data_IF_614176109524
#
_entry.id   IF_614176109524
#
_cell.length_a   1.000
_cell.length_b   1.000
_cell.length_c   1.000
_cell.angle_alpha   90.00
_cell.angle_beta   90.00
_cell.angle_gamma   90.00
#
_symmetry.space_group_name_H-M   'P 1'
#
loop_
_entity.id
_entity.type
_entity.pdbx_description
1 polymer ?
#
# COMPACT_ATOMS: atom_id res chain seq x y z
N UNK A 1 8.54 9.86 -8.27
CA UNK A 1 10.04 9.15 -9.10
C UNK A 1 9.57 7.86 -8.36
N UNK A 2 9.95 7.98 -7.35
CA UNK A 2 10.07 6.21 -6.16
C UNK A 2 9.00 5.13 -6.87
N UNK A 3 7.68 5.62 -7.51
CA UNK A 3 6.54 4.58 -7.96
C UNK A 3 7.13 4.37 -9.06
N UNK A 4 7.90 4.77 -10.22
CA UNK A 4 8.65 4.64 -10.99
C UNK A 4 9.81 3.33 -10.82
N UNK A 5 10.62 3.85 -9.93
CA UNK A 5 11.58 3.23 -9.96
C UNK A 5 11.07 1.33 -9.21
N UNK A 6 10.14 1.52 -8.83
CA UNK A 6 9.30 -0.28 -8.20
C UNK A 6 8.42 -0.86 -8.91
N UNK A 7 8.53 -0.27 -10.02
CA UNK A 7 7.53 -0.99 -11.46
C UNK A 7 8.53 -1.33 -12.21
N UNK A 8 9.57 -1.02 -12.73
CA UNK A 8 10.86 -1.47 -13.74
C UNK A 8 12.24 -1.62 -13.07
N UNK A 9 12.31 -2.68 -11.34
CA UNK A 9 13.86 -2.64 -10.98
C UNK A 9 14.86 -2.79 -12.53
N UNK A 10 14.99 -3.39 -13.47
CA UNK A 10 15.58 -3.70 -14.31
C UNK A 10 15.80 -2.49 -15.28
N UNK A 11 15.15 -1.35 -14.93
CA UNK A 11 15.50 -0.84 -16.02
C UNK A 11 15.95 0.56 -15.46
N UNK A 12 16.55 0.64 -14.38
CA UNK A 12 17.26 1.63 -13.38
C UNK A 12 18.60 1.80 -14.49
N UNK A 13 19.02 2.95 -14.55
CA UNK A 13 20.63 3.34 -14.72
C UNK A 13 21.61 3.01 -13.68
N UNK A 14 22.32 3.16 -13.58
CA UNK A 14 23.74 2.84 -13.02
C UNK A 14 23.22 3.94 -11.54
N UNK A 15 22.88 5.34 -11.86
CA UNK A 15 22.81 6.32 -11.26
C UNK A 15 21.88 6.48 -10.16
N UNK A 16 20.28 5.68 -11.17
CA UNK A 16 19.52 5.98 -10.20
C UNK A 16 19.31 4.64 -9.44
N UNK A 17 19.92 3.23 -10.14
CA UNK A 17 20.37 2.62 -8.57
C UNK A 17 20.55 2.82 -7.45
N UNK A 18 22.03 3.63 -7.61
CA UNK A 18 22.86 4.24 -6.49
C UNK A 18 22.16 5.16 -6.11
N UNK A 19 21.06 5.93 -6.63
CA UNK A 19 20.30 6.98 -5.92
C UNK A 19 19.41 6.03 -4.78
N UNK A 20 18.87 4.90 -5.43
CA UNK A 20 17.98 4.48 -4.93
C UNK A 20 18.43 3.49 -3.81
N UNK A 21 19.70 2.73 -3.60
CA UNK A 21 20.46 2.41 -2.79
C UNK A 21 21.03 3.39 -1.65
N UNK A 22 21.01 4.84 -1.71
CA UNK A 22 21.68 5.48 -0.88
C UNK A 22 20.21 6.26 -0.02
N UNK A 23 18.98 6.36 -0.54
CA UNK A 23 17.91 7.10 -0.02
C UNK A 23 17.63 6.97 1.67
N UNK A 24 18.22 5.26 1.98
CA UNK A 24 17.43 5.39 3.40
C UNK A 24 18.70 6.04 4.06
N UNK A 25 19.81 6.11 4.09
CA UNK A 25 20.91 6.94 4.62
C UNK A 25 20.91 8.34 4.85
N UNK A 26 20.27 9.06 3.95
CA UNK A 26 19.53 9.93 3.42
C UNK A 26 18.71 10.63 4.57
N UNK A 27 17.29 10.07 4.06
CA UNK A 27 16.66 9.84 4.71
C UNK A 27 16.81 9.39 6.63
N UNK A 28 17.55 8.66 7.04
CA UNK A 28 17.76 9.18 8.44
C UNK A 28 17.97 10.18 8.90
N UNK A 29 19.26 11.09 8.29
CA UNK A 29 19.97 12.27 8.28
C UNK A 29 18.30 13.30 7.89
N UNK A 30 17.64 13.21 7.35
CA UNK A 30 16.66 14.15 7.63
C UNK A 30 15.63 14.13 8.97
N UNK A 31 15.42 12.63 9.17
CA UNK A 31 14.52 12.36 9.96
C UNK A 31 15.36 12.75 11.55
N UNK A 32 16.72 12.90 11.75
CA UNK A 32 17.09 13.14 12.43
C UNK A 32 16.94 14.79 12.85
N UNK A 33 16.67 15.77 11.87
CA UNK A 33 16.51 17.11 12.39
C UNK A 33 14.75 17.52 13.41
N UNK A 34 14.07 16.28 12.66
CA UNK A 34 12.77 16.21 13.13
C UNK A 34 12.53 15.23 14.72
N UNK A 35 13.06 14.37 14.79
CA UNK A 35 12.81 13.50 15.63
C UNK A 35 14.56 12.61 15.96
N UNK A 36 14.66 13.20 17.56
CA UNK A 36 16.42 13.02 17.91
C UNK A 36 16.55 11.76 18.65
N UNK A 37 15.39 10.79 18.61
CA UNK A 37 15.27 9.36 19.10
C UNK A 37 16.43 8.37 17.90
N UNK A 38 17.14 7.75 18.52
CA UNK A 38 18.11 7.17 17.54
C UNK A 38 17.43 5.80 17.08
N UNK A 39 16.73 5.38 17.76
CA UNK A 39 16.07 3.93 17.47
C UNK A 39 14.72 4.56 15.87
N UNK A 40 14.43 5.78 15.49
CA UNK A 40 13.42 5.82 14.55
C UNK A 40 14.31 6.28 13.13
N UNK A 41 15.97 6.72 13.13
CA UNK A 41 16.75 7.17 12.35
C UNK A 41 17.26 5.93 11.87
N UNK A 42 17.47 4.46 13.06
CA UNK A 42 17.63 3.42 12.46
C UNK A 42 16.91 2.68 11.87
N UNK A 43 15.50 2.44 12.38
CA UNK A 43 14.19 1.74 11.46
C UNK A 43 14.44 2.57 10.06
N UNK A 44 14.52 3.74 10.33
CA UNK A 44 14.53 4.24 8.75
C UNK A 44 15.73 3.55 7.76
N UNK A 45 17.03 3.95 8.42
CA UNK A 45 17.88 3.38 7.90
C UNK A 45 17.84 1.83 6.97
N UNK A 46 17.01 1.09 7.98
CA UNK A 46 17.42 -0.04 8.08
C UNK A 46 15.79 -0.94 7.10
N UNK A 47 15.18 0.21 6.91
CA UNK A 47 13.19 -0.73 6.40
C UNK A 47 13.22 -1.08 5.19
N UNK A 48 14.69 -1.12 4.45
CA UNK A 48 14.96 -1.96 2.97
C UNK A 48 15.98 -3.30 3.14
N UNK A 49 16.47 -3.08 4.62
CA UNK A 49 17.27 -4.24 4.86
C UNK A 49 16.13 -5.69 4.44
N UNK A 50 16.51 -6.90 4.36
CA UNK A 50 16.07 -8.20 4.02
C UNK A 50 16.35 -9.49 5.70
N UNK A 51 15.52 -9.95 5.63
CA UNK A 51 15.63 -10.92 6.30
C UNK A 51 16.70 -11.74 6.24
N UNK A 52 16.80 -12.14 4.90
CA UNK A 52 17.71 -13.24 4.64
C UNK A 52 18.74 -12.59 4.56
N UNK A 53 19.47 -11.05 4.66
CA UNK A 53 20.45 -10.37 4.15
C UNK A 53 20.70 -9.78 2.88
N UNK A 54 19.86 -10.37 1.83
CA UNK A 54 20.13 -9.81 0.58
C UNK A 54 19.32 -8.16 0.14
N UNK A 55 19.17 -7.45 1.20
CA UNK A 55 18.60 -6.19 1.44
C UNK A 55 20.06 -4.98 1.37
N UNK A 56 19.51 -3.87 1.86
CA UNK A 56 20.25 -2.38 1.52
C UNK A 56 20.03 -1.51 2.78
N UNK A 57 20.83 -0.53 3.13
CA UNK A 57 22.19 -0.44 2.49
C UNK A 57 23.28 -1.20 3.15
N UNK A 58 22.77 -1.90 4.42
CA UNK A 58 24.47 -2.88 5.29
C UNK A 58 24.07 -4.15 4.58
N UNK A 59 22.94 -4.79 4.27
CA UNK A 59 22.97 -5.86 4.50
C UNK A 59 23.02 -7.31 4.96
N UNK A 60 22.37 -6.40 6.44
CA UNK A 60 22.32 -7.06 7.70
C UNK A 60 21.04 -8.35 7.66
N UNK A 61 21.29 -8.94 8.14
CA UNK A 61 20.03 -9.81 8.55
C UNK A 61 20.05 -10.44 9.64
N UNK A 62 18.31 -11.07 9.64
CA UNK A 62 18.05 -11.47 10.54
C UNK A 62 17.79 -11.00 11.74
N UNK A 63 18.31 -11.56 13.50
CA UNK A 63 17.89 -10.13 14.41
C UNK A 63 18.68 -9.41 14.36
N UNK A 64 19.58 -8.74 13.75
CA UNK A 64 20.39 -7.90 13.40
C UNK A 64 19.45 -6.68 13.01
N UNK A 65 18.63 -7.15 12.41
CA UNK A 65 17.72 -5.61 11.92
C UNK A 65 16.99 -5.51 13.42
N UNK A 66 16.81 -3.80 13.35
CA UNK A 66 15.62 -3.59 14.33
C UNK A 66 14.47 -4.22 14.79
N UNK A 67 13.54 -4.53 15.27
CA UNK A 67 12.46 -5.14 15.08
C UNK A 67 11.29 -4.27 14.29
N UNK A 68 11.68 -2.74 14.91
CA UNK A 68 10.91 -1.83 14.43
C UNK A 68 10.87 -1.89 12.35
N UNK A 69 11.77 -2.21 11.81
CA UNK A 69 12.54 -2.23 10.98
C UNK A 69 11.83 -3.34 9.90
N UNK A 70 11.66 -4.27 10.65
CA UNK A 70 11.39 -6.03 10.72
C UNK A 70 9.55 -5.77 10.32
N UNK A 71 8.82 -5.28 11.02
CA UNK A 71 7.81 -4.65 11.24
C UNK A 71 7.33 -4.10 9.92
N UNK A 72 8.02 -2.42 9.97
CA UNK A 72 7.76 -1.54 8.88
C UNK A 72 8.15 -2.20 7.37
N UNK A 73 8.74 -3.79 7.57
CA UNK A 73 9.22 -3.97 5.79
C UNK A 73 7.75 -5.24 5.44
N UNK A 74 7.35 -5.63 6.56
CA UNK A 74 6.41 -6.62 6.33
C UNK A 74 5.46 -5.37 5.77
N UNK A 75 4.75 -4.59 6.40
CA UNK A 75 3.57 -3.73 6.15
C UNK A 75 3.78 -3.09 4.85
N UNK A 76 5.07 -2.37 4.32
CA UNK A 76 5.53 -2.31 3.10
C UNK A 76 5.27 -3.04 2.30
N UNK A 77 5.98 -4.31 2.35
CA UNK A 77 5.28 -5.04 1.31
C UNK A 77 3.69 -5.72 1.38
N UNK A 78 3.22 -5.78 2.32
CA UNK A 78 1.56 -5.67 2.24
C UNK A 78 0.82 -4.73 1.25
N UNK A 79 1.46 -3.38 1.15
CA UNK A 79 0.73 -2.21 0.56
C UNK A 79 1.11 -1.82 -0.68
N UNK A 80 2.34 -2.25 -0.83
CA UNK A 80 3.65 -1.82 -2.34
C UNK A 80 3.38 -2.90 -3.09
N UNK A 81 2.34 -3.76 -3.31
CA UNK A 81 1.83 -4.61 -4.34
C UNK A 81 0.64 -4.04 -4.88
N UNK A 82 0.33 -3.21 -4.48
CA UNK A 82 -1.26 -2.81 -4.51
C UNK A 82 -2.59 -3.96 -5.33
N UNK A 83 -1.87 -5.07 -4.56
CA UNK A 83 -2.80 -6.09 -4.94
C UNK A 83 -4.32 -5.96 -3.82
N UNK A 84 -4.87 -7.37 -4.45
CA UNK A 84 -6.32 -7.45 -3.61
C UNK A 84 -5.60 -7.98 -2.09
N UNK A 85 -6.44 -7.58 -1.19
CA UNK A 85 -6.07 -7.88 0.08
C UNK A 85 -5.40 -9.71 0.34
N UNK A 86 -6.43 -10.32 0.07
CA UNK A 86 -6.00 -11.53 -0.08
C UNK A 86 -4.61 -11.93 -0.78
N UNK A 87 -4.08 -11.88 -1.78
CA UNK A 87 -3.41 -11.56 -3.06
C UNK A 87 -2.01 -10.74 -2.25
N UNK A 88 -2.42 -9.95 -1.69
CA UNK A 88 -1.13 -9.27 -0.42
C UNK A 88 -0.57 -10.18 0.89
N UNK A 89 -1.65 -10.65 0.90
CA UNK A 89 -1.28 -11.46 2.11
C UNK A 89 -0.71 -12.98 1.93
N UNK A 90 -0.99 -13.75 0.32
CA UNK A 90 0.08 -14.41 0.24
C UNK A 90 1.13 -13.86 -0.63
N UNK A 91 1.21 -13.08 -0.72
CA UNK A 91 2.65 -12.32 -1.21
C UNK A 91 3.53 -11.95 0.21
N UNK A 92 3.30 -11.58 0.95
CA UNK A 92 3.79 -11.71 2.52
C UNK A 92 4.02 -13.02 2.90
N UNK A 93 3.13 -13.85 2.90
CA UNK A 93 3.06 -15.60 3.23
C UNK A 93 4.75 -15.94 2.16
N UNK A 94 4.39 -15.82 1.62
CA UNK A 94 5.30 -16.30 0.51
C UNK A 94 6.93 -15.63 0.62
N UNK A 95 6.83 -14.85 1.31
CA UNK A 95 8.04 -13.94 1.49
C UNK A 95 8.59 -14.12 3.26
N UNK A 96 7.78 -14.51 3.99
CA UNK A 96 8.16 -15.19 5.22
C UNK A 96 9.29 -16.26 5.36
N UNK A 97 10.18 -15.86 5.78
CA UNK A 97 11.52 -16.34 6.20
C UNK A 97 12.43 -16.53 5.16
N UNK A 98 12.16 -15.16 3.98
CA UNK A 98 12.84 -14.77 2.98
C UNK A 98 13.47 -13.67 3.39
N UNK A 99 12.52 -12.89 2.93
CA UNK A 99 12.89 -11.02 3.05
C UNK A 99 12.14 -10.49 4.19
N UNK A 100 11.41 -11.25 4.44
CA UNK A 100 10.85 -10.81 5.62
C UNK A 100 10.67 -11.63 6.60
N UNK A 101 10.80 -11.01 8.35
CA UNK A 101 10.81 -11.93 9.75
C UNK A 101 9.49 -12.66 9.73
N UNK A 102 9.84 -14.46 10.23
CA UNK A 102 8.47 -14.90 10.43
C UNK A 102 7.17 -14.29 11.38
N UNK A 103 8.23 -13.85 12.37
CA UNK A 103 7.58 -13.51 13.73
C UNK A 103 6.93 -11.94 12.85
N UNK A 104 7.48 -10.90 12.59
CA UNK A 104 6.44 -9.86 12.32
C UNK A 104 5.63 -10.28 11.23
N UNK A 105 5.58 -11.48 10.75
CA UNK A 105 4.89 -11.84 9.42
C UNK A 105 3.36 -12.40 10.64
N UNK A 106 3.67 -13.18 11.75
CA UNK A 106 3.06 -14.04 12.46
C UNK A 106 1.71 -12.58 12.86
N UNK A 107 2.58 -12.03 13.77
CA UNK A 107 2.12 -10.80 14.54
C UNK A 107 0.99 -9.89 13.27
N UNK A 108 1.42 -9.61 12.23
CA UNK A 108 1.20 -8.80 11.60
C UNK A 108 -0.22 -9.93 10.91
N UNK A 109 -0.26 -10.98 10.69
CA UNK A 109 -1.64 -11.48 10.07
C UNK A 109 -2.32 -11.45 11.09
N UNK A 110 -1.82 -11.75 12.66
CA UNK A 110 -2.94 -11.70 13.78
C UNK A 110 -3.81 -10.54 13.76
N UNK A 111 -2.82 -9.26 13.75
CA UNK A 111 -3.33 -8.13 13.60
C UNK A 111 -4.62 -7.66 12.60
N UNK A 112 -4.36 -8.21 11.00
CA UNK A 112 -5.39 -8.67 10.27
C UNK A 112 -6.35 -8.46 10.23
N UNK A 113 -6.53 -10.39 11.04
CA UNK A 113 -7.70 -10.45 11.48
C UNK A 113 -8.74 -9.93 13.09
N UNK A 114 -7.92 -9.23 13.38
CA UNK A 114 -8.19 -8.53 14.29
C UNK A 114 -9.23 -7.14 14.28
N UNK A 115 -8.28 -6.49 13.44
CA UNK A 115 -8.36 -5.25 12.71
C UNK A 115 -9.22 -5.45 11.51
N UNK A 116 -10.20 -5.15 11.40
CA UNK A 116 -11.02 -4.71 9.79
C UNK A 116 -9.67 -3.72 9.33
N UNK A 117 -8.59 -4.11 9.03
CA UNK A 117 -7.76 -3.10 8.18
C UNK A 117 -8.70 -2.50 7.57
N UNK A 118 -8.45 -1.10 7.12
CA UNK A 118 -8.88 -0.50 5.73
C UNK A 118 -8.97 -1.52 4.34
N UNK A 119 -9.99 -1.70 4.01
CA UNK A 119 -10.16 -1.93 2.50
C UNK A 119 -9.04 -0.82 1.63
N UNK A 120 -8.02 -1.21 0.75
CA UNK A 120 -7.56 -0.22 -0.03
C UNK A 120 -8.69 0.06 -1.03
N UNK A 121 -8.08 1.76 -1.24
CA UNK A 121 -9.11 2.33 -1.55
C UNK A 121 -8.65 2.54 -3.18
N UNK A 122 -9.28 2.41 -3.93
CA UNK A 122 -8.85 2.53 -5.68
C UNK A 122 -9.86 3.49 -6.73
N UNK A 123 -9.16 4.57 -7.18
CA UNK A 123 -10.04 5.03 -7.97
C UNK A 123 -10.39 4.26 -9.16
N UNK A 124 -11.68 4.55 -9.45
CA UNK A 124 -12.20 3.83 -11.09
C UNK A 124 -12.76 4.78 -11.48
N UNK A 125 -13.05 4.38 -12.96
CA UNK A 125 -13.51 5.23 -14.23
C UNK A 125 -15.02 4.58 -13.74
N UNK A 126 -15.97 5.40 -14.39
CA UNK A 126 -17.51 5.04 -14.55
C UNK A 126 -17.84 3.68 -14.81
N UNK A 127 -17.06 3.52 -16.30
CA UNK A 127 -16.62 2.46 -17.54
C UNK A 127 -16.55 1.15 -15.92
N UNK A 128 -15.43 1.07 -15.62
CA UNK A 128 -14.84 0.29 -14.52
C UNK A 128 -15.85 -0.26 -13.66
N UNK A 129 -16.81 0.38 -13.48
CA UNK A 129 -17.89 -0.20 -12.16
C UNK A 129 -18.09 -1.29 -12.92
N UNK A 130 -18.10 -2.72 -12.01
CA UNK A 130 -18.18 -3.92 -12.12
C UNK A 130 -19.67 -4.58 -10.51
N UNK A 131 -20.45 -5.07 -10.97
CA UNK A 131 -21.47 -5.77 -10.07
C UNK A 131 -20.09 -6.45 -8.73
N UNK A 132 -20.70 -6.14 -7.52
CA UNK A 132 -20.20 -6.72 -6.01
C UNK A 132 -18.77 -5.42 -5.78
N UNK A 133 -18.70 -4.46 -6.57
CA UNK A 133 -17.22 -3.44 -6.13
C UNK A 133 -18.52 -2.82 -4.80
N UNK A 134 -17.85 -2.11 -4.01
CA UNK A 134 -17.97 -1.65 -2.92
C UNK A 134 -17.26 -0.29 -2.77
N UNK A 135 -18.48 0.81 -2.88
CA UNK A 135 -18.49 1.80 -2.58
C UNK A 135 -17.31 2.47 -1.50
N UNK A 136 -16.02 3.08 -1.68
CA UNK A 136 -15.32 4.00 -0.40
C UNK A 136 -15.77 5.29 0.19
N UNK A 137 -16.73 6.22 -0.93
CA UNK A 137 -17.27 7.26 -0.38
C UNK A 137 -18.48 7.36 -0.91
N UNK A 138 -19.82 7.89 -0.25
CA UNK A 138 -20.71 7.98 -0.50
C UNK A 138 -20.72 8.96 -2.41
N UNK A 139 -21.75 8.32 -3.37
CA UNK A 139 -21.66 9.03 -4.78
C UNK A 139 -22.36 9.97 -5.02
N UNK A 140 -22.40 11.48 -4.53
CA UNK A 140 -23.41 12.39 -5.30
C UNK A 140 -23.94 12.80 -5.92
N UNK A 141 -24.85 13.22 -6.22
CA UNK A 141 -25.43 14.30 -7.72
C UNK A 141 -24.76 15.83 -7.84
N UNK A 142 -24.38 16.12 -9.03
CA UNK A 142 -23.96 17.68 -9.36
C UNK A 142 -24.75 18.40 -8.06
N UNK A 143 -25.97 18.14 -7.54
CA UNK A 143 -26.71 19.48 -6.65
C UNK A 143 -26.39 18.31 -5.19
N UNK A 144 -25.63 17.91 -4.85
CA UNK A 144 -24.92 17.33 -3.55
C UNK A 144 -26.23 16.22 -2.69
N UNK A 145 -26.97 15.42 -3.73
CA UNK A 145 -28.05 14.41 -3.32
C UNK A 145 -27.19 13.52 -3.28
N UNK A 146 -27.13 12.44 -2.36
CA UNK A 146 -26.75 11.38 -2.04
C UNK A 146 -27.31 9.91 -3.35
N UNK A 147 -26.63 9.56 -4.30
CA UNK A 147 -27.08 8.66 -5.05
C UNK A 147 -27.08 7.40 -4.42
N UNK A 148 -25.85 7.09 -4.05
CA UNK A 148 -25.54 5.82 -3.15
C UNK A 148 -24.48 5.86 -2.19
N UNK A 149 -24.98 4.93 -0.67
CA UNK A 149 -23.70 5.02 0.45
C UNK A 149 -22.83 4.46 0.14
N UNK A 150 -22.00 5.04 1.29
CA UNK A 150 -20.40 4.57 1.33
C UNK A 150 -20.72 3.56 1.86
N UNK A 151 -20.38 1.96 1.65
CA UNK A 151 -19.95 1.03 2.19
C UNK A 151 -20.86 -0.12 1.66
N UNK A 152 -21.59 0.49 0.47
CA UNK A 152 -22.97 -0.39 -0.42
C UNK A 152 -22.31 -1.18 -1.36
N UNK A 153 -22.16 -2.25 -1.51
CA UNK A 153 -21.76 -3.25 -2.40
C UNK A 153 -22.74 -2.87 -4.14
N UNK A 154 -22.12 -2.45 -4.93
CA UNK A 154 -22.86 -2.20 -6.40
C UNK A 154 -23.34 -3.07 -7.14
N UNK A 155 -25.10 -3.29 -7.37
CA UNK A 155 -25.75 -3.75 -7.92
C UNK A 155 -25.62 -3.65 -9.54
N UNK A 156 -25.90 -4.66 -10.80
CA UNK A 156 -26.21 -4.37 -12.20
C UNK A 156 -27.02 -2.64 -12.18
N UNK A 157 -27.97 -3.12 -11.47
CA UNK A 157 -29.32 -2.10 -11.47
C UNK A 157 -28.36 -0.62 -10.98
N UNK A 158 -27.81 -0.63 -10.24
CA UNK A 158 -27.37 0.29 -9.69
C UNK A 158 -26.35 1.00 -10.49
N UNK A 159 -25.20 0.31 -11.25
CA UNK A 159 -24.59 1.02 -12.30
C UNK A 159 -25.27 1.36 -13.05
N UNK A 160 -25.85 0.29 -13.93
CA UNK A 160 -27.23 0.68 -15.29
C UNK A 160 -27.55 2.37 -14.40
N UNK A 161 -28.30 2.67 -13.42
CA UNK A 161 -29.01 4.13 -12.83
C UNK A 161 -27.62 4.93 -12.63
N UNK A 162 -26.41 4.97 -12.20
CA UNK A 162 -25.54 5.96 -12.40
C UNK A 162 -25.05 6.27 -13.93
N UNK A 163 -24.75 4.86 -14.97
CA UNK A 163 -24.99 5.29 -16.28
C UNK A 163 -25.67 6.28 -16.95
N UNK A 164 -27.11 5.66 -16.33
CA UNK A 164 -28.13 6.38 -17.34
C UNK A 164 -28.16 8.06 -16.08
N UNK A 165 -27.89 8.24 -15.24
CA UNK A 165 -27.56 9.59 -14.44
C UNK A 165 -26.96 10.74 -14.90
N UNK A 166 -25.44 9.87 -15.36
CA UNK A 166 -24.46 10.84 -15.71
C UNK A 166 -24.59 10.61 -16.91
N UNK A 167 -25.32 10.73 -17.81
CA UNK A 167 -25.82 11.19 -19.34
C UNK A 167 -26.86 12.09 -19.49
N UNK A 168 -27.41 12.51 -18.28
CA UNK A 168 -28.33 13.37 -17.92
C UNK A 168 -27.57 15.01 -16.63
N UNK A 169 -26.65 14.43 -16.07
CA UNK A 169 -26.61 15.25 -14.68
C UNK A 169 -25.08 15.01 -14.86
N UNK A 170 -24.00 14.85 -15.59
CA UNK A 170 -22.36 14.56 -15.13
C UNK A 170 -21.89 14.48 -13.56
N UNK A 171 -21.66 13.47 -13.70
CA UNK A 171 -21.06 13.29 -12.61
C UNK A 171 -19.11 13.60 -12.48
N UNK A 172 -18.72 14.07 -11.39
CA UNK A 172 -18.21 15.35 -11.94
C UNK A 172 -16.98 14.60 -10.40
N UNK A 173 -17.32 13.54 -9.66
CA UNK A 173 -16.68 13.17 -8.18
C UNK A 173 -15.97 12.30 -8.61
N UNK A 174 -14.72 11.73 -7.88
CA UNK A 174 -14.35 10.47 -8.34
C UNK A 174 -15.00 9.47 -7.51
N UNK A 175 -14.55 8.23 -8.13
CA UNK A 175 -15.68 7.15 -7.83
C UNK A 175 -14.36 6.35 -7.07
N UNK A 176 -14.36 6.04 -5.92
CA UNK A 176 -13.60 5.69 -5.10
C UNK A 176 -14.35 4.02 -4.19
N UNK A 177 -13.81 2.96 -4.70
CA UNK A 177 -14.07 1.39 -4.71
C UNK A 177 -12.81 1.01 -3.65
N UNK A 178 -13.61 0.24 -3.07
CA UNK A 178 -12.60 -0.81 -1.95
C UNK A 178 -12.29 -1.42 -2.65
N UNK A 179 -10.96 -2.17 -2.79
CA UNK A 179 -10.53 -3.07 -3.23
C UNK A 179 -11.00 -4.70 -2.50
#
# INVERSE_FOLDING_TARGET
LLRAFRQHPDRLTERERQTLYSHPIYSQTLAGFVDSRPAVGETIRTHHERFDGTGFPEGISGLTIPWTARCLAVAVTYVDGNLPREQAIEHVLAESGKGLDPEAVRLFLQATNLLNLPKQVREVLLDELQPGMVLAAGLHSPHGMLLIGEGQPLTSAMISKIRNHNLIAPISQRLLVYS
#
